data_IF_100400763580
#
_entry.id   IF_100400763580
#
_cell.length_a   1.000
_cell.length_b   1.000
_cell.length_c   1.000
_cell.angle_alpha   90.00
_cell.angle_beta   90.00
_cell.angle_gamma   90.00
#
_symmetry.space_group_name_H-M   'P 1'
#
loop_
_entity.id
_entity.type
_entity.pdbx_description
1 polymer ?
#
# COMPACT_ATOMS: atom_id res chain seq x y z
N UNK A 1 -29.42 -7.05 -9.67
CA UNK A 1 -28.20 -7.65 -10.48
C UNK A 1 -26.86 -8.16 -9.74
N UNK A 2 -26.04 -7.44 -8.68
CA UNK A 2 -25.16 -8.35 -7.80
C UNK A 2 -25.67 -9.04 -6.67
N UNK A 3 -26.37 -8.88 -6.47
CA UNK A 3 -27.49 -10.67 -5.37
C UNK A 3 -27.27 -11.75 -5.96
N UNK A 4 -27.88 -11.38 -7.61
CA UNK A 4 -28.29 -12.23 -8.72
C UNK A 4 -27.20 -13.06 -9.04
N UNK A 5 -26.09 -12.35 -9.55
CA UNK A 5 -24.48 -12.70 -10.44
C UNK A 5 -24.19 -13.63 -8.71
N UNK A 6 -24.24 -13.27 -7.70
CA UNK A 6 -23.57 -13.93 -6.75
C UNK A 6 -24.39 -15.12 -6.30
N UNK A 7 -25.60 -14.93 -6.34
CA UNK A 7 -26.19 -16.63 -6.30
C UNK A 7 -26.44 -17.63 -7.30
N UNK A 8 -25.78 -17.10 -8.57
CA UNK A 8 -25.30 -17.89 -9.91
C UNK A 8 -24.26 -18.79 -9.43
N UNK A 9 -23.25 -17.52 -8.81
CA UNK A 9 -21.79 -18.39 -8.79
C UNK A 9 -21.70 -19.09 -7.24
N UNK A 10 -22.47 -18.74 -6.52
CA UNK A 10 -22.58 -19.79 -5.15
C UNK A 10 -23.37 -20.94 -5.81
N UNK A 11 -24.42 -20.97 -6.77
CA UNK A 11 -25.50 -22.12 -7.10
C UNK A 11 -24.18 -23.12 -8.23
N UNK A 12 -23.36 -22.59 -8.86
CA UNK A 12 -22.81 -23.33 -10.10
C UNK A 12 -21.43 -23.90 -9.74
N UNK A 13 -20.72 -23.15 -8.54
CA UNK A 13 -19.31 -23.33 -8.36
C UNK A 13 -18.88 -24.00 -7.39
N UNK A 14 -20.33 -23.88 -6.14
CA UNK A 14 -19.75 -24.00 -4.68
C UNK A 14 -19.03 -23.36 -3.77
N UNK A 15 -18.76 -22.15 -4.16
CA UNK A 15 -18.07 -21.15 -3.30
C UNK A 15 -18.81 -20.77 -2.38
N UNK A 16 -17.94 -20.63 -0.81
CA UNK A 16 -18.11 -20.45 0.37
C UNK A 16 -17.40 -18.94 0.81
N UNK A 17 -17.09 -18.39 -0.14
CA UNK A 17 -16.67 -16.62 -0.19
C UNK A 17 -16.78 -15.74 -1.49
N UNK A 18 -17.34 -14.78 -1.31
CA UNK A 18 -17.30 -13.68 -2.35
C UNK A 18 -16.51 -12.59 -2.33
N UNK A 19 -15.70 -11.74 -3.15
CA UNK A 19 -14.94 -10.70 -3.03
C UNK A 19 -15.57 -9.74 -3.71
N UNK A 20 -16.78 -8.61 -3.42
CA UNK A 20 -16.96 -7.08 -4.12
C UNK A 20 -15.54 -6.69 -4.61
N UNK A 21 -15.39 -6.46 -5.67
CA UNK A 21 -14.42 -5.34 -5.97
C UNK A 21 -14.99 -4.37 -6.71
N UNK A 22 -14.29 -3.39 -6.18
CA UNK A 22 -14.25 -1.70 -6.82
C UNK A 22 -13.06 -0.76 -7.02
N UNK A 23 -13.32 0.46 -7.03
CA UNK A 23 -12.32 1.50 -7.21
C UNK A 23 -12.52 2.06 -5.60
N UNK A 24 -13.49 2.01 -4.77
CA UNK A 24 -13.89 2.58 -3.77
C UNK A 24 -14.91 1.87 -3.65
N UNK A 25 -15.40 0.81 -2.02
CA UNK A 25 -16.87 -0.06 -2.49
C UNK A 25 -17.28 1.12 -1.70
N UNK A 26 -17.18 2.13 -0.40
CA UNK A 26 -18.01 2.71 -0.13
C UNK A 26 -18.59 4.03 -0.60
N UNK A 27 -18.01 3.76 -1.73
CA UNK A 27 -18.41 5.07 -2.55
C UNK A 27 -20.02 4.49 -3.70
N UNK A 28 -20.29 3.28 -3.26
CA UNK A 28 -21.78 2.56 -3.81
C UNK A 28 -22.44 2.93 -2.69
N UNK A 29 -23.54 3.75 -3.19
CA UNK A 29 -24.30 4.10 -2.02
C UNK A 29 -25.58 3.36 -1.43
N UNK A 30 -25.36 1.76 -2.49
CA UNK A 30 -26.34 0.35 -1.77
C UNK A 30 -25.46 -0.05 -1.49
N UNK A 31 -24.24 0.13 -0.68
CA UNK A 31 -23.54 -0.88 -0.59
C UNK A 31 -23.61 -1.67 1.36
N UNK A 32 -24.30 -0.91 2.00
CA UNK A 32 -25.09 -1.51 3.29
C UNK A 32 -26.15 -2.64 3.03
N UNK A 33 -27.13 -2.00 2.49
CA UNK A 33 -28.03 -2.88 1.95
C UNK A 33 -27.42 -4.43 0.90
N UNK A 34 -27.10 -3.97 -0.33
CA UNK A 34 -26.16 -5.01 -0.55
C UNK A 34 -25.55 -6.04 0.23
N UNK A 35 -24.85 -5.92 1.46
CA UNK A 35 -24.14 -6.55 2.35
C UNK A 35 -25.33 -7.18 3.49
N UNK A 36 -25.96 -6.27 3.73
CA UNK A 36 -27.04 -7.07 4.60
C UNK A 36 -28.07 -7.67 3.61
N UNK A 37 -28.43 -7.73 2.18
CA UNK A 37 -28.96 -8.76 1.44
C UNK A 37 -28.67 -9.73 1.39
N UNK A 38 -26.84 -10.15 0.79
CA UNK A 38 -26.26 -10.89 0.73
C UNK A 38 -25.88 -12.09 2.15
N UNK A 39 -25.98 -11.48 3.21
CA UNK A 39 -25.49 -11.87 4.44
C UNK A 39 -27.03 -12.48 4.92
N UNK A 40 -27.92 -12.03 4.67
CA UNK A 40 -29.07 -12.34 4.99
C UNK A 40 -29.61 -13.80 4.13
N UNK A 41 -29.27 -13.50 2.82
CA UNK A 41 -29.55 -14.58 1.82
C UNK A 41 -28.90 -15.85 2.01
N UNK A 42 -27.48 -16.00 1.84
CA UNK A 42 -26.52 -16.85 2.13
C UNK A 42 -25.50 -16.73 3.73
N UNK A 43 -26.53 -17.40 4.49
CA UNK A 43 -25.55 -17.92 5.87
C UNK A 43 -24.61 -18.09 5.99
N UNK A 44 -23.76 -18.76 4.83
CA UNK A 44 -22.54 -19.71 4.80
C UNK A 44 -21.99 -18.93 4.20
N UNK A 45 -21.90 -17.46 3.59
CA UNK A 45 -21.43 -16.95 2.98
C UNK A 45 -19.89 -15.70 3.30
N UNK A 46 -18.90 -16.14 3.36
CA UNK A 46 -17.97 -14.65 3.44
C UNK A 46 -18.21 -13.94 2.56
N UNK A 47 -18.06 -12.75 3.14
CA UNK A 47 -17.85 -11.40 2.40
C UNK A 47 -16.70 -10.84 2.20
N UNK A 48 -16.27 -10.18 1.60
CA UNK A 48 -14.66 -9.76 1.29
C UNK A 48 -15.01 -8.52 0.83
N UNK A 49 -14.25 -7.20 1.01
CA UNK A 49 -14.53 -6.07 0.47
C UNK A 49 -12.64 -5.74 0.30
N UNK A 50 -12.23 -5.84 -0.70
CA UNK A 50 -10.51 -5.57 -0.95
C UNK A 50 -10.38 -3.88 -0.88
N UNK A 51 -11.25 -3.03 -1.58
CA UNK A 51 -11.23 -1.86 -1.92
C UNK A 51 -11.94 -1.04 -0.89
N UNK A 52 -12.13 -0.79 -0.06
CA UNK A 52 -12.83 -0.26 1.35
C UNK A 52 -12.08 0.48 1.79
N UNK A 53 -12.04 1.92 1.39
CA UNK A 53 -11.56 3.06 2.33
C UNK A 53 -11.16 3.25 4.01
N UNK A 54 -10.11 3.66 4.64
CA UNK A 54 -10.22 3.29 6.25
C UNK A 54 -10.86 4.76 6.67
N UNK A 55 -12.03 4.60 6.96
CA UNK A 55 -13.08 5.63 7.57
C UNK A 55 -13.66 4.96 8.80
N UNK A 56 -14.55 5.87 9.57
CA UNK A 56 -15.41 5.22 9.78
C UNK A 56 -16.72 4.86 9.61
N UNK A 57 -17.22 4.46 8.62
CA UNK A 57 -18.15 3.89 7.51
C UNK A 57 -17.60 2.70 7.54
N UNK A 58 -16.52 2.16 7.01
CA UNK A 58 -16.02 1.00 6.56
C UNK A 58 -15.38 0.28 7.63
N UNK A 59 -15.37 0.88 8.93
CA UNK A 59 -15.20 0.07 10.64
C UNK A 59 -17.30 -0.60 10.27
N UNK A 60 -18.11 0.63 10.59
CA UNK A 60 -19.44 -0.02 10.66
C UNK A 60 -19.82 -0.99 9.56
N UNK A 61 -19.33 -0.95 7.93
CA UNK A 61 -19.76 -2.14 7.01
C UNK A 61 -18.88 -3.29 7.45
N UNK A 62 -17.75 -2.98 8.00
CA UNK A 62 -16.83 -4.37 8.24
C UNK A 62 -17.59 -5.39 9.35
N UNK A 63 -17.96 -4.65 10.62
CA UNK A 63 -19.12 -5.40 11.30
C UNK A 63 -20.37 -6.26 11.45
N UNK A 64 -21.17 -5.72 9.58
CA UNK A 64 -22.01 -6.14 9.39
C UNK A 64 -21.98 -7.46 8.29
N UNK A 65 -20.77 -7.30 8.02
CA UNK A 65 -20.20 -8.39 7.56
C UNK A 65 -20.45 -10.14 8.51
N UNK A 66 -20.61 -10.95 8.15
CA UNK A 66 -20.94 -12.45 8.37
C UNK A 66 -19.61 -13.32 8.98
N UNK A 67 -18.41 -12.19 9.67
CA UNK A 67 -17.44 -13.42 9.55
C UNK A 67 -17.12 -13.81 11.04
N UNK A 68 -16.71 -15.48 10.57
CA UNK A 68 -16.83 -16.12 11.68
C UNK A 68 -14.83 -15.18 12.51
N UNK A 69 -14.18 -14.46 12.18
CA UNK A 69 -12.70 -14.00 12.72
C UNK A 69 -13.03 -12.78 12.10
N UNK A 70 -12.57 -12.05 13.37
CA UNK A 70 -12.24 -10.54 12.84
C UNK A 70 -10.67 -10.24 12.24
N UNK A 71 -10.76 -10.39 11.31
CA UNK A 71 -9.40 -9.97 10.25
C UNK A 71 -8.53 -9.20 10.67
N UNK A 72 -7.06 -8.86 10.68
CA UNK A 72 -6.88 -7.63 10.47
C UNK A 72 -7.33 -6.41 9.92
N UNK A 73 -7.09 -5.09 9.64
CA UNK A 73 -7.72 -3.70 9.27
C UNK A 73 -6.64 -3.38 8.87
N UNK A 74 -7.17 -2.88 7.76
CA UNK A 74 -5.70 -2.18 6.95
C UNK A 74 -5.97 -0.58 6.51
N UNK A 75 -4.84 0.33 6.93
CA UNK A 75 -5.45 1.82 7.25
C UNK A 75 -3.87 2.07 6.37
N UNK A 76 -4.61 3.01 5.23
CA UNK A 76 -3.69 3.82 4.26
C UNK A 76 -3.52 5.25 4.58
N UNK A 77 -2.46 5.36 5.74
CA UNK A 77 -2.36 7.28 5.82
C UNK A 77 -1.54 7.77 4.62
N UNK A 78 -0.50 6.58 3.99
CA UNK A 78 0.26 7.08 2.87
C UNK A 78 1.67 8.31 3.84
N UNK A 79 1.30 8.96 4.21
CA UNK A 79 2.27 9.99 5.00
C UNK A 79 2.10 10.15 5.86
N UNK A 80 2.84 10.72 7.42
CA UNK A 80 2.97 10.74 8.52
C UNK A 80 2.48 12.03 9.19
N UNK A 81 3.06 12.92 8.43
CA UNK A 81 2.58 14.71 8.43
C UNK A 81 1.16 14.70 7.68
N UNK A 82 0.22 15.39 8.05
CA UNK A 82 -1.05 16.17 7.47
C UNK A 82 -0.45 16.76 6.32
N UNK A 83 0.32 17.78 5.97
CA UNK A 83 0.91 18.55 5.12
C UNK A 83 1.37 17.46 3.83
N UNK A 84 2.38 16.59 4.06
CA UNK A 84 2.57 15.26 3.11
C UNK A 84 1.38 14.90 2.33
N UNK A 85 0.63 14.31 3.45
CA UNK A 85 -0.80 13.92 2.97
C UNK A 85 -1.64 14.62 2.04
N UNK A 86 -1.49 16.01 2.10
CA UNK A 86 -2.30 16.75 1.40
C UNK A 86 -1.50 16.78 -0.03
N UNK A 87 0.00 17.01 -0.03
CA UNK A 87 0.44 16.89 -1.24
C UNK A 87 0.33 16.32 -2.24
N UNK A 88 -0.19 14.41 -1.87
CA UNK A 88 -0.28 13.38 -2.19
C UNK A 88 -2.14 13.42 -2.90
N UNK A 89 -2.56 14.15 -2.89
CA UNK A 89 -4.34 14.48 -2.63
C UNK A 89 -5.02 13.77 -1.76
N UNK A 90 -3.92 13.14 -0.29
CA UNK A 90 -4.79 12.51 0.49
C UNK A 90 -5.34 13.42 1.54
N UNK A 91 -6.34 13.65 1.56
CA UNK A 91 -7.21 14.86 2.47
C UNK A 91 -7.44 14.24 3.62
N UNK A 92 -7.05 13.20 4.23
CA UNK A 92 -7.72 12.82 5.90
C UNK A 92 -6.56 13.28 7.12
N UNK A 93 -7.49 14.26 7.74
CA UNK A 93 -6.78 14.82 8.92
C UNK A 93 -6.58 13.34 10.04
N UNK A 94 -5.25 13.98 10.67
CA UNK A 94 -5.09 13.48 11.95
C UNK A 94 -5.83 12.72 12.66
N UNK A 95 -6.74 13.65 13.11
CA UNK A 95 -7.91 13.49 14.27
C UNK A 95 -9.19 12.15 13.78
N UNK A 96 -9.14 11.97 12.32
CA UNK A 96 -9.90 11.50 11.93
C UNK A 96 -9.48 9.65 11.53
N UNK A 97 -8.02 9.88 11.30
CA UNK A 97 -7.40 8.36 11.35
C UNK A 97 -7.21 7.84 12.75
N UNK A 98 -7.01 8.65 13.75
CA UNK A 98 -7.25 8.24 14.97
C UNK A 98 -8.60 7.78 15.86
N UNK A 99 -9.79 8.69 15.61
CA UNK A 99 -10.78 8.25 15.75
C UNK A 99 -11.26 7.21 14.92
N UNK A 100 -10.89 6.81 13.86
CA UNK A 100 -10.98 5.25 12.97
C UNK A 100 -10.29 4.54 13.67
N UNK A 101 -9.48 4.77 13.89
CA UNK A 101 -8.54 3.55 15.27
C UNK A 101 -8.90 3.03 16.31
N UNK A 102 -9.61 4.46 17.19
CA UNK A 102 -9.95 4.06 18.23
C UNK A 102 -11.54 3.17 18.41
N UNK A 103 -12.26 4.08 17.14
CA UNK A 103 -13.71 2.87 16.96
C UNK A 103 -13.22 1.24 16.30
N UNK A 104 -11.98 1.31 15.94
CA UNK A 104 -11.85 -0.26 15.11
C UNK A 104 -11.41 -1.03 16.78
N UNK A 105 -10.57 -0.54 17.49
CA UNK A 105 -10.10 -1.06 18.75
C UNK A 105 -11.53 -1.02 19.49
N UNK A 106 -12.00 -0.65 20.04
CA UNK A 106 -13.46 -0.29 20.48
C UNK A 106 -14.42 -1.26 20.41
N UNK A 107 -14.50 -1.62 19.04
CA UNK A 107 -15.30 -2.74 18.25
C UNK A 107 -14.38 -4.26 18.45
N UNK A 108 -13.41 -4.10 19.36
CA UNK A 108 -12.17 -5.38 20.05
C UNK A 108 -11.43 -6.21 18.25
N UNK A 109 -11.37 -4.75 17.39
CA UNK A 109 -10.07 -5.52 16.26
C UNK A 109 -8.67 -4.92 17.33
N UNK A 110 -7.62 -5.96 17.17
CA UNK A 110 -6.56 -6.17 18.04
C UNK A 110 -5.27 -6.11 17.31
N UNK A 111 -5.07 -6.28 15.69
CA UNK A 111 -4.35 -6.25 14.77
C UNK A 111 -4.60 -5.33 13.58
N UNK A 112 -4.22 -4.06 13.70
CA UNK A 112 -3.89 -2.82 12.64
C UNK A 112 -2.70 -3.45 11.67
N UNK A 113 -2.90 -3.19 10.03
CA UNK A 113 -1.94 -3.00 9.43
C UNK A 113 -1.87 -1.89 8.46
N UNK A 114 -0.98 -0.90 8.55
CA UNK A 114 -0.81 0.48 8.38
C UNK A 114 0.00 0.54 6.86
N UNK A 115 -0.04 1.65 6.04
CA UNK A 115 0.22 1.65 4.58
C UNK A 115 1.16 3.13 4.52
N UNK A 116 2.34 3.00 4.87
CA UNK A 116 3.34 4.38 4.02
C UNK A 116 3.63 4.56 2.98
N UNK A 117 3.99 5.65 2.64
CA UNK A 117 5.32 5.40 1.48
C UNK A 117 6.27 6.34 1.70
N UNK A 118 7.70 6.35 1.11
CA UNK A 118 8.46 6.95 1.58
C UNK A 118 9.40 7.17 0.30
N UNK A 119 10.06 8.64 0.24
CA UNK A 119 10.59 9.03 -1.18
C UNK A 119 9.52 10.12 -1.59
N UNK A 120 8.65 10.64 -0.85
CA UNK A 120 7.03 11.25 -1.52
C UNK A 120 7.97 13.29 -2.06
N UNK A 121 7.70 13.35 -3.12
CA UNK A 121 8.28 14.88 -3.00
C UNK A 121 7.98 15.77 -2.21
N UNK A 122 8.95 16.01 -1.65
CA UNK A 122 9.17 17.42 -0.38
C UNK A 122 9.21 16.88 0.82
N UNK A 123 9.11 15.89 0.93
CA UNK A 123 9.42 14.99 2.38
C UNK A 123 10.36 14.98 3.05
N UNK A 124 10.34 15.36 4.14
CA UNK A 124 11.47 16.00 5.03
C UNK A 124 11.85 14.89 5.91
N UNK A 125 12.54 14.81 6.78
CA UNK A 125 13.09 14.00 8.36
C UNK A 125 11.80 14.19 9.22
N UNK A 126 11.26 15.35 9.52
CA UNK A 126 10.03 15.62 10.16
C UNK A 126 8.99 14.86 9.89
N UNK A 127 8.58 14.86 8.53
CA UNK A 127 7.08 14.04 7.98
C UNK A 127 7.55 12.59 8.35
N UNK A 128 8.72 11.67 8.37
CA UNK A 128 9.35 10.55 8.87
C UNK A 128 9.05 10.50 10.24
N UNK A 129 9.48 11.29 10.92
CA UNK A 129 8.88 11.28 12.42
C UNK A 129 7.99 11.38 12.73
N UNK A 130 6.80 11.93 12.21
CA UNK A 130 5.96 12.24 12.61
C UNK A 130 4.64 10.34 12.05
N UNK A 131 5.38 9.76 10.99
CA UNK A 131 5.03 8.44 10.76
C UNK A 131 4.84 7.58 12.36
N UNK A 132 6.29 7.52 13.07
CA UNK A 132 6.67 7.10 14.28
C UNK A 132 5.59 7.74 15.09
N UNK A 133 5.67 8.99 15.36
CA UNK A 133 4.61 9.84 16.06
C UNK A 133 2.91 9.33 16.18
N UNK A 134 2.33 9.33 15.00
CA UNK A 134 1.23 8.53 14.44
C UNK A 134 0.65 7.25 14.91
N UNK A 135 2.00 6.45 14.68
CA UNK A 135 2.07 5.29 15.15
C UNK A 135 2.32 4.88 16.76
N UNK A 136 2.13 5.70 17.50
CA UNK A 136 2.70 5.98 18.83
C UNK A 136 1.26 6.15 19.49
N UNK A 137 1.03 7.28 18.86
CA UNK A 137 -0.58 7.65 19.15
C UNK A 137 -1.70 6.82 18.57
N UNK A 138 -1.71 6.08 17.55
CA UNK A 138 -2.87 4.58 17.60
C UNK A 138 -2.08 3.22 18.54
N UNK A 139 -0.94 3.45 18.83
CA UNK A 139 -0.98 2.49 19.74
C UNK A 139 -1.31 2.44 21.05
N UNK A 140 -1.26 3.79 21.47
CA UNK A 140 -1.86 3.97 22.91
C UNK A 140 -2.88 4.31 22.91
N UNK A 141 -3.56 4.30 21.56
CA UNK A 141 -5.63 4.30 21.82
C UNK A 141 -5.47 2.88 21.84
N UNK A 142 -4.95 1.73 21.47
CA UNK A 142 -5.44 0.46 21.32
C UNK A 142 -5.00 0.27 22.57
N UNK A 143 -4.10 0.53 23.11
CA UNK A 143 -3.53 0.13 24.71
C UNK A 143 -4.66 0.60 25.58
N UNK A 144 -5.57 1.49 25.37
CA UNK A 144 -6.34 2.21 26.58
C UNK A 144 -7.86 1.41 26.38
N UNK A 145 -8.05 0.87 25.02
CA UNK A 145 -9.16 -0.23 24.55
C UNK A 145 -9.31 -1.36 25.00
N UNK A 146 -10.58 -1.47 25.55
CA UNK A 146 -11.02 -2.63 26.49
C UNK A 146 -10.27 -4.32 25.39
N UNK A 147 -9.22 -5.30 25.85
CA UNK A 147 -9.16 -6.28 25.08
C UNK A 147 -7.69 -6.65 25.20
N UNK A 148 -6.91 -6.94 24.60
CA UNK A 148 -5.50 -7.54 24.09
C UNK A 148 -4.85 -6.42 23.74
N UNK A 149 -3.40 -6.00 23.85
CA UNK A 149 -2.44 -5.64 23.19
C UNK A 149 -2.52 -5.47 21.56
N UNK A 150 -2.63 -4.55 20.92
CA UNK A 150 -2.85 -4.45 19.57
C UNK A 150 -1.28 -4.68 19.42
N UNK A 151 -1.65 -4.82 18.31
CA UNK A 151 -0.76 -5.85 17.28
C UNK A 151 -0.57 -4.51 15.85
N UNK A 152 0.25 -3.91 15.87
CA UNK A 152 0.65 -3.00 14.76
C UNK A 152 1.72 -3.73 13.43
N UNK A 153 1.35 -3.57 12.66
CA UNK A 153 2.44 -3.50 11.41
C UNK A 153 2.31 -2.62 10.52
N UNK A 154 3.68 -2.10 9.87
CA UNK A 154 3.27 -1.17 9.09
C UNK A 154 4.29 -1.58 7.61
N UNK A 155 3.80 -1.59 6.60
CA UNK A 155 4.00 -1.72 5.16
C UNK A 155 4.62 -0.64 4.91
N UNK A 156 5.90 -0.77 4.07
CA UNK A 156 6.34 0.95 3.60
C UNK A 156 6.56 0.57 2.14
N UNK A 157 6.95 1.59 1.11
CA UNK A 157 6.24 1.47 -0.19
C UNK A 157 7.55 2.84 -0.49
N UNK A 158 8.13 2.26 -1.52
CA UNK A 158 8.83 3.43 -2.18
C UNK A 158 8.12 4.15 -2.76
N UNK A 159 8.15 5.62 -2.56
CA UNK A 159 7.43 6.26 -4.10
C UNK A 159 8.12 5.96 -5.31
N UNK A 160 7.90 5.62 -6.45
CA UNK A 160 8.21 5.42 -7.87
C UNK A 160 7.06 6.39 -8.74
N UNK A 161 7.66 7.48 -9.32
CA UNK A 161 7.41 8.54 -10.22
C UNK A 161 6.42 7.71 -11.32
N UNK A 162 5.54 7.46 -11.40
CA UNK A 162 4.81 6.76 -12.82
C UNK A 162 4.33 7.65 -13.73
N UNK A 163 4.69 7.80 -15.06
CA UNK A 163 4.16 8.57 -16.31
C UNK A 163 2.85 8.51 -15.78
N UNK A 164 1.91 9.61 -16.24
CA UNK A 164 0.68 10.13 -16.53
C UNK A 164 0.02 10.44 -15.29
N UNK A 165 1.51 10.10 -13.98
CA UNK A 165 0.57 11.53 -12.82
C UNK A 165 1.08 13.12 -12.54
N UNK A 166 0.58 13.15 -11.80
CA UNK A 166 1.18 14.70 -11.28
C UNK A 166 2.39 14.80 -11.42
N UNK A 167 3.37 13.72 -10.27
CA UNK A 167 4.78 13.24 -10.14
C UNK A 167 5.52 12.70 -11.30
N UNK A 168 5.17 12.93 -12.48
CA UNK A 168 5.96 11.78 -13.36
C UNK A 168 7.33 12.66 -13.81
N UNK A 169 7.64 13.46 -13.17
CA UNK A 169 8.94 14.56 -13.81
C UNK A 169 9.60 14.57 -12.41
N UNK A 170 9.32 14.33 -11.39
CA UNK A 170 10.30 14.02 -10.25
C UNK A 170 11.28 13.34 -10.16
N UNK A 171 11.99 13.30 -9.30
CA UNK A 171 13.44 12.29 -9.44
C UNK A 171 12.71 11.05 -8.32
N UNK A 172 12.97 9.73 -8.63
CA UNK A 172 13.24 9.00 -7.44
C UNK A 172 14.13 8.90 -6.35
N UNK A 173 14.07 8.87 -5.30
CA UNK A 173 15.01 8.83 -3.84
C UNK A 173 15.94 7.94 -4.22
N UNK A 174 17.28 8.04 -3.74
CA UNK A 174 18.20 7.25 -3.95
C UNK A 174 18.34 6.18 -3.00
N UNK A 175 18.81 4.73 -3.29
CA UNK A 175 19.21 3.21 -2.18
C UNK A 175 19.92 4.78 -0.49
N UNK A 176 20.40 5.14 -0.88
CA UNK A 176 21.21 5.70 0.36
C UNK A 176 19.91 6.65 1.57
N UNK A 177 19.84 7.54 0.43
CA UNK A 177 18.50 8.52 1.16
C UNK A 177 16.94 7.49 1.63
N UNK A 178 16.67 6.46 0.87
CA UNK A 178 15.74 5.48 1.44
C UNK A 178 16.13 4.70 2.62
N UNK A 179 17.68 3.90 2.45
CA UNK A 179 18.04 3.19 3.72
C UNK A 179 18.48 4.23 4.59
N UNK A 180 18.68 5.49 5.01
CA UNK A 180 18.76 6.13 5.97
C UNK A 180 17.36 6.65 6.41
N UNK A 181 16.40 6.24 5.93
CA UNK A 181 14.87 6.54 6.26
C UNK A 181 14.21 5.48 7.42
N UNK A 182 14.18 4.16 6.36
CA UNK A 182 14.16 2.98 6.42
C UNK A 182 14.94 2.75 8.42
N UNK A 183 16.30 2.92 8.20
CA UNK A 183 17.01 2.58 9.85
C UNK A 183 15.93 3.74 10.93
N UNK A 184 15.57 4.99 10.34
CA UNK A 184 14.98 5.62 11.32
C UNK A 184 13.95 5.50 11.95
N UNK A 185 13.23 4.78 10.81
CA UNK A 185 11.72 4.27 11.53
C UNK A 185 12.27 2.84 12.17
N UNK A 186 12.98 2.21 11.50
CA UNK A 186 13.15 1.00 12.24
C UNK A 186 13.36 1.10 13.83
N UNK A 187 14.44 1.96 14.41
CA UNK A 187 14.85 2.66 15.25
C UNK A 187 13.90 2.65 16.17
N UNK A 188 13.21 3.98 15.63
CA UNK A 188 11.79 4.45 16.39
C UNK A 188 10.90 3.32 16.85
N UNK A 189 10.61 2.62 15.81
CA UNK A 189 9.76 1.76 16.01
C UNK A 189 9.85 0.36 16.50
N UNK A 190 10.90 -0.39 16.08
CA UNK A 190 11.57 -1.26 17.25
C UNK A 190 11.20 -1.52 18.15
N UNK A 191 11.97 -0.86 19.44
CA UNK A 191 11.29 -0.78 20.51
C UNK A 191 9.76 -0.38 20.57
N UNK A 192 9.23 -0.65 20.13
CA UNK A 192 7.29 -0.36 20.31
C UNK A 192 6.78 -1.77 20.05
N UNK A 193 7.34 -2.50 19.48
CA UNK A 193 6.80 -3.74 19.29
C UNK A 193 6.29 -3.64 17.90
N UNK A 194 6.38 -2.80 17.01
CA UNK A 194 5.93 -2.72 15.66
C UNK A 194 6.28 -3.46 14.82
N UNK A 195 5.38 -4.20 13.92
CA UNK A 195 6.38 -4.89 12.77
C UNK A 195 6.59 -4.13 11.41
N UNK A 196 7.77 -3.69 11.07
CA UNK A 196 7.87 -3.00 9.67
C UNK A 196 8.41 -4.10 8.67
N UNK A 197 7.95 -3.90 7.65
CA UNK A 197 8.17 -4.35 6.23
C UNK A 197 8.32 -3.37 5.05
N UNK A 198 9.60 -3.49 4.27
CA UNK A 198 9.78 -2.29 3.35
C UNK A 198 10.33 -3.57 1.76
N UNK A 199 10.26 -2.75 0.70
CA UNK A 199 10.69 -3.46 -0.50
C UNK A 199 12.37 -3.46 -0.41
N UNK A 200 13.19 -4.00 -1.18
CA UNK A 200 14.30 -3.69 -1.53
C UNK A 200 14.52 -2.41 -2.31
N UNK A 201 15.07 -1.53 -2.29
CA UNK A 201 14.91 -0.43 -2.68
C UNK A 201 15.73 -0.78 -4.31
N UNK A 202 16.40 -2.01 -4.71
CA UNK A 202 16.74 -1.63 -5.66
C UNK A 202 15.55 -2.82 -6.49
N UNK A 203 14.70 -3.00 -6.56
CA UNK A 203 13.76 -3.29 -7.01
C UNK A 203 12.85 -2.55 -7.12
N UNK A 204 12.83 -1.77 -6.32
CA UNK A 204 11.94 -0.05 -6.35
C UNK A 204 12.63 0.50 -7.36
N UNK A 205 13.85 0.87 -7.79
CA UNK A 205 14.42 1.39 -8.67
C UNK A 205 14.50 0.88 -9.65
N UNK A 206 14.20 -0.18 -10.29
CA UNK A 206 13.96 -1.24 -11.27
C UNK A 206 12.23 -1.08 -11.81
N UNK A 207 11.90 -1.13 -10.84
CA UNK A 207 10.01 -0.41 -11.15
C UNK A 207 10.07 0.91 -11.82
N UNK A 208 10.68 1.82 -11.06
CA UNK A 208 10.70 3.58 -11.52
C UNK A 208 11.61 3.07 -13.00
N UNK A 209 12.60 2.39 -13.40
CA UNK A 209 12.99 2.61 -14.37
C UNK A 209 12.54 1.83 -15.62
N UNK A 210 11.46 0.85 -15.21
CA UNK A 210 11.01 0.10 -16.31
C UNK A 210 9.20 0.61 -16.46
N UNK A 211 8.68 1.49 -15.26
CA UNK A 211 7.68 2.59 -15.56
C UNK A 211 8.06 3.53 -17.00
N UNK A 212 9.43 4.18 -16.78
CA UNK A 212 9.30 5.32 -17.31
C UNK A 212 10.69 5.02 -18.36
N UNK A 213 10.53 3.78 -19.13
CA UNK A 213 11.12 3.31 -20.17
C UNK A 213 10.60 3.76 -21.13
N UNK A 214 11.39 3.96 -22.11
CA UNK A 214 11.25 3.74 -23.87
C UNK A 214 11.31 2.47 -24.07
N UNK A 215 11.41 2.95 -26.23
CA UNK A 215 11.74 1.86 -26.67
C UNK A 215 13.27 0.80 -26.52
N UNK A 216 14.42 1.84 -25.92
CA UNK A 216 15.64 1.29 -26.00
C UNK A 216 15.90 -0.04 -24.39
N UNK A 217 14.77 0.04 -23.65
CA UNK A 217 15.07 -0.77 -22.32
C UNK A 217 14.49 -2.13 -23.08
N UNK A 218 13.58 -2.18 -23.87
CA UNK A 218 13.58 -3.38 -24.70
C UNK A 218 14.82 -3.99 -25.00
N UNK A 219 16.28 -3.55 -24.96
CA UNK A 219 17.22 -3.92 -25.38
C UNK A 219 17.78 -4.64 -23.55
N UNK A 220 17.92 -3.86 -22.63
CA UNK A 220 18.36 -4.12 -21.56
C UNK A 220 17.24 -5.45 -20.61
N UNK A 221 15.70 -5.43 -21.42
CA UNK A 221 14.66 -6.52 -20.81
C UNK A 221 15.36 -7.65 -21.32
N UNK A 222 15.32 -7.76 -22.36
CA UNK A 222 15.63 -9.30 -23.30
C UNK A 222 17.19 -9.53 -22.81
N UNK A 223 18.11 -8.47 -22.78
CA UNK A 223 19.37 -8.86 -22.42
C UNK A 223 19.50 -9.70 -20.75
N UNK A 224 18.82 -8.83 -19.86
CA UNK A 224 18.72 -9.45 -18.76
C UNK A 224 18.05 -10.57 -18.57
N UNK A 225 16.47 -11.40 -19.30
CA UNK A 225 16.95 -12.01 -19.28
C UNK A 225 17.46 -13.58 -20.35
N UNK A 226 18.21 -13.14 -20.75
CA UNK A 226 19.37 -13.86 -21.24
C UNK A 226 20.70 -14.24 -20.59
N UNK A 227 20.33 -13.11 -19.17
CA UNK A 227 21.46 -13.25 -17.88
C UNK A 227 20.59 -14.27 -16.91
N UNK A 228 19.10 -14.84 -17.34
CA UNK A 228 18.98 -15.85 -16.56
C UNK A 228 17.90 -15.38 -15.35
N UNK A 229 17.50 -13.68 -15.59
CA UNK A 229 16.24 -12.70 -15.26
C UNK A 229 14.91 -14.00 -15.33
N UNK A 230 14.69 -14.44 -13.93
CA UNK A 230 13.01 -14.79 -14.95
C UNK A 230 12.14 -15.26 -13.38
N UNK A 231 11.20 -14.81 -13.34
CA UNK A 231 10.16 -14.79 -11.71
C UNK A 231 10.71 -13.20 -11.13
N UNK A 232 11.45 -12.45 -11.61
CA UNK A 232 11.88 -11.15 -10.14
C UNK A 232 10.50 -10.73 -9.39
N UNK A 233 9.32 -10.43 -9.79
CA UNK A 233 8.71 -10.75 -9.05
C UNK A 233 8.19 -11.18 -7.35
N UNK A 234 9.05 -12.65 -7.63
CA UNK A 234 9.30 -13.15 -6.21
C UNK A 234 11.06 -12.79 -5.66
N UNK A 235 10.51 -12.18 -4.82
CA UNK A 235 12.29 -11.50 -3.72
C UNK A 235 13.26 -13.16 -4.28
N UNK A 236 12.73 -13.92 -3.46
CA UNK A 236 13.81 -15.31 -4.07
C UNK A 236 14.36 -16.02 -5.40
N UNK A 237 13.88 -14.97 -6.53
CA UNK A 237 14.17 -15.58 -7.52
C UNK A 237 15.32 -13.87 -8.15
N UNK A 238 14.60 -13.05 -7.48
CA UNK A 238 14.82 -11.46 -7.83
C UNK A 238 16.59 -11.34 -7.91
N UNK A 239 17.16 -11.31 -9.23
CA UNK A 239 18.66 -11.11 -8.98
C UNK A 239 19.13 -9.65 -9.95
N UNK A 240 19.46 -8.58 -9.10
CA UNK A 240 20.15 -7.01 -9.17
C UNK A 240 20.88 -7.42 -10.12
N UNK A 241 22.00 -8.01 -9.86
CA UNK A 241 23.01 -8.55 -10.30
C UNK A 241 23.12 -8.73 -12.26
N UNK A 242 22.14 -9.62 -12.62
CA UNK A 242 21.77 -9.19 -14.17
C UNK A 242 21.35 -8.35 -14.83
N UNK A 243 20.49 -7.34 -13.66
CA UNK A 243 19.87 -6.42 -14.44
C UNK A 243 21.10 -5.32 -14.75
N UNK A 244 22.16 -4.84 -14.17
CA UNK A 244 23.36 -4.08 -13.76
C UNK A 244 23.97 -4.56 -14.83
N UNK A 245 24.43 -5.84 -15.04
CA UNK A 245 25.38 -6.23 -15.94
C UNK A 245 24.42 -5.98 -17.84
N UNK A 246 22.97 -5.80 -17.95
CA UNK A 246 22.41 -5.80 -18.99
C UNK A 246 22.26 -4.44 -19.50
N UNK A 247 22.55 -3.34 -17.87
CA UNK A 247 22.35 -2.18 -18.29
C UNK A 247 23.57 -1.80 -18.43
N UNK A 248 24.65 -2.42 -18.30
CA UNK A 248 25.72 -2.10 -18.68
C UNK A 248 26.39 -2.49 -20.15
N UNK A 249 25.92 -3.56 -20.38
CA UNK A 249 26.22 -4.07 -21.82
C UNK A 249 25.29 -3.01 -23.03
N UNK A 250 24.57 -2.79 -22.52
CA UNK A 250 23.45 -1.92 -23.49
C UNK A 250 23.92 -0.30 -23.46
N UNK A 251 24.46 -0.15 -22.30
CA UNK A 251 25.11 1.22 -22.36
C UNK A 251 23.98 2.17 -21.98
N UNK A 252 23.06 1.58 -21.19
CA UNK A 252 21.93 2.48 -20.62
C UNK A 252 22.28 2.92 -19.49
N UNK A 253 21.95 4.39 -18.54
CA UNK A 253 22.16 4.39 -16.75
C UNK A 253 20.67 3.90 -16.34
N UNK A 254 20.45 3.49 -15.37
CA UNK A 254 19.12 3.49 -14.09
C UNK A 254 18.73 4.75 -14.10
N UNK A 255 19.80 5.26 -13.98
CA UNK A 255 19.36 6.73 -12.87
C UNK A 255 19.24 7.86 -14.09
N UNK A 256 19.32 8.24 -15.32
CA UNK A 256 18.56 8.41 -16.05
C UNK A 256 17.14 8.38 -16.47
N UNK A 257 16.53 6.91 -15.99
CA UNK A 257 14.83 6.92 -15.95
C UNK A 257 14.38 7.17 -15.16
N UNK A 258 15.35 6.86 -13.56
CA UNK A 258 14.56 6.53 -12.09
C UNK A 258 14.95 7.86 -11.37
N UNK A 259 16.53 8.64 -11.36
CA UNK A 259 16.84 9.25 -10.34
C UNK A 259 16.82 10.71 -10.92
N UNK A 260 16.40 11.20 -12.34
CA UNK A 260 16.54 12.74 -12.58
C UNK A 260 15.82 13.28 -12.62
N UNK A 261 15.18 14.49 -12.20
CA UNK A 261 14.39 15.83 -12.48
C UNK A 261 14.28 15.56 -14.14
N UNK A 262 12.97 15.54 -14.11
CA UNK A 262 12.47 16.37 -15.95
C UNK A 262 12.16 17.41 -15.91
N UNK A 263 12.35 18.07 -16.99
CA UNK A 263 11.58 18.85 -17.52
C UNK A 263 10.41 18.88 -17.69
N UNK A 264 8.99 19.93 -17.76
CA UNK A 264 7.71 19.65 -17.88
C UNK A 264 7.56 19.54 -19.25
N UNK A 265 8.29 20.08 -20.20
CA UNK A 265 8.19 19.90 -21.47
C UNK A 265 8.92 18.58 -22.11
N UNK A 266 9.36 17.75 -21.34
CA UNK A 266 9.71 16.43 -21.81
C UNK A 266 8.80 15.75 -22.15
N UNK A 267 9.33 15.13 -23.58
CA UNK A 267 8.24 14.02 -23.84
C UNK A 267 8.07 13.16 -22.79
N UNK A 268 7.27 12.30 -22.49
CA UNK A 268 7.53 11.34 -21.68
C UNK A 268 7.02 9.85 -22.59
N UNK A 269 7.48 8.83 -22.18
CA UNK A 269 7.37 7.44 -23.12
C UNK A 269 6.06 7.07 -23.19
#
# INVERSE_FOLDING_TARGET
EVVQAVGELIANCGYNEVSLVSLSTSDYAGIDELVASLSHRYHNLSLSLPSLRTDSFSVRLMEALPSRRKLGLTFAPEAGSERLRRSINKNIPEDELLKTAAAAFDRGWISLKLYFMLGLPTETLDDIEDIIQLVDKIRSLGRKAKGKRPRLRISLSTFVPKPHTPFQWVAQAEEEQLNSKHELLNRGLHRKGVRLSWPDPKASLLEAVLSRGDRQLGKVIHRAWQLGSTFDAWSEHFNYGNWLCAFEETGLEPSFYAQRERPLDEPLP
#
